data_IF_956055710812
#
_entry.id   IF_956055710812
#
_cell.length_a   1.000
_cell.length_b   1.000
_cell.length_c   1.000
_cell.angle_alpha   90.00
_cell.angle_beta   90.00
_cell.angle_gamma   90.00
#
_symmetry.space_group_name_H-M   'P 1'
#
loop_
_entity.id
_entity.type
_entity.pdbx_description
1 polymer ?
#
# COMPACT_ATOMS: atom_id res chain seq x y z
N UNK A 1 12.10 -1.08 24.12
CA UNK A 1 11.24 -0.12 23.23
C UNK A 1 11.85 0.70 22.06
N UNK A 2 11.22 0.39 20.76
CA UNK A 2 12.10 1.15 19.30
C UNK A 2 11.98 2.26 18.97
N UNK A 3 13.03 2.80 19.46
CA UNK A 3 13.11 4.11 18.63
C UNK A 3 13.48 4.63 16.97
N UNK A 4 12.50 5.81 16.79
CA UNK A 4 12.02 6.50 15.29
C UNK A 4 13.24 7.56 15.30
N UNK A 5 14.08 7.88 16.13
CA UNK A 5 15.17 9.26 16.41
C UNK A 5 16.15 9.16 15.45
N UNK A 6 16.99 7.51 15.62
CA UNK A 6 17.99 7.69 14.78
C UNK A 6 18.32 7.72 13.24
N UNK A 7 18.40 8.85 12.94
CA UNK A 7 18.70 9.13 11.49
C UNK A 7 19.65 9.00 10.77
N UNK A 8 20.75 8.29 11.61
CA UNK A 8 22.41 7.53 10.88
C UNK A 8 21.70 6.32 10.22
N UNK A 9 21.03 5.48 11.02
CA UNK A 9 19.99 4.30 10.55
C UNK A 9 18.95 4.93 9.43
N UNK A 10 18.05 5.92 10.04
CA UNK A 10 17.13 6.13 8.92
C UNK A 10 17.24 6.45 7.37
N UNK A 11 18.73 7.11 7.27
CA UNK A 11 19.22 7.52 5.95
C UNK A 11 20.01 6.76 5.36
N UNK A 12 20.73 5.85 6.07
CA UNK A 12 22.13 5.19 5.59
C UNK A 12 22.31 5.05 4.29
N UNK A 13 21.09 4.72 3.61
CA UNK A 13 20.80 4.30 2.26
C UNK A 13 21.01 4.95 1.47
N UNK A 14 21.10 6.89 1.86
CA UNK A 14 20.91 8.06 0.73
C UNK A 14 22.04 8.33 1.12
N UNK A 15 22.92 9.19 -0.07
CA UNK A 15 23.83 9.91 -0.52
C UNK A 15 23.46 11.26 0.13
N UNK A 16 24.14 12.23 0.31
CA UNK A 16 24.06 13.56 0.64
C UNK A 16 23.49 14.04 -0.12
N UNK A 17 23.60 14.14 -2.02
CA UNK A 17 22.82 14.57 -2.52
C UNK A 17 20.84 13.98 -2.65
N UNK A 18 20.81 12.88 -2.30
CA UNK A 18 19.81 12.24 -2.70
C UNK A 18 19.26 13.26 -1.40
N UNK A 19 19.47 13.22 0.14
CA UNK A 19 19.42 13.84 0.90
C UNK A 19 18.91 15.43 0.78
N UNK A 20 19.71 16.04 0.39
CA UNK A 20 19.25 17.34 -0.30
C UNK A 20 18.01 17.60 -0.75
N UNK A 21 18.25 16.34 -1.98
CA UNK A 21 17.29 16.44 -2.81
C UNK A 21 15.95 15.87 -2.18
N UNK A 22 15.78 15.04 -1.46
CA UNK A 22 14.72 14.84 -0.92
C UNK A 22 14.09 15.61 0.01
N UNK A 23 14.97 16.64 0.90
CA UNK A 23 15.02 17.97 1.50
C UNK A 23 14.02 19.10 0.62
N UNK A 24 14.58 19.45 -0.90
CA UNK A 24 14.07 20.53 -1.67
C UNK A 24 12.52 19.99 -1.39
N UNK A 25 12.30 18.94 -1.97
CA UNK A 25 10.97 18.20 -2.47
C UNK A 25 9.97 18.87 -1.80
N UNK A 26 10.41 17.81 -0.47
CA UNK A 26 9.92 17.83 1.07
C UNK A 26 9.50 18.98 1.36
N UNK A 27 10.35 20.15 1.14
CA UNK A 27 10.06 21.67 1.40
C UNK A 27 8.97 21.99 0.38
N UNK A 28 8.97 21.31 -0.87
CA UNK A 28 8.25 22.37 -1.81
C UNK A 28 6.70 21.79 -1.75
N UNK A 29 6.69 19.88 -1.18
CA UNK A 29 5.35 19.67 -1.10
C UNK A 29 4.59 20.13 0.35
N UNK A 30 5.67 20.52 1.19
CA UNK A 30 5.03 21.48 2.20
C UNK A 30 4.09 22.41 2.15
N UNK A 31 3.93 23.12 0.35
CA UNK A 31 3.36 23.84 0.45
C UNK A 31 2.20 23.60 -0.80
N UNK A 32 0.75 23.60 0.03
CA UNK A 32 -0.67 23.13 -0.39
C UNK A 32 -0.58 24.28 -1.86
N UNK A 33 -0.29 24.81 -2.32
CA UNK A 33 -0.59 25.69 -3.10
C UNK A 33 0.15 25.51 -4.89
N UNK A 34 1.70 25.12 -4.21
CA UNK A 34 2.26 24.55 -5.31
C UNK A 34 2.33 23.54 -5.57
N UNK A 35 1.71 22.58 -5.13
CA UNK A 35 1.29 21.08 -4.97
C UNK A 35 -0.06 21.19 -6.10
N UNK A 36 -1.10 21.28 -5.55
CA UNK A 36 -2.19 22.12 -6.39
C UNK A 36 -1.78 22.57 -7.58
N UNK A 37 -0.85 23.31 -7.97
CA UNK A 37 -0.82 24.20 -9.04
C UNK A 37 0.28 23.09 -10.19
N UNK A 38 0.94 22.58 -9.21
CA UNK A 38 1.95 21.53 -9.96
C UNK A 38 1.07 20.13 -10.35
N UNK A 39 0.62 20.16 -10.20
CA UNK A 39 -0.69 19.05 -10.55
C UNK A 39 -1.63 19.35 -11.54
N UNK A 40 -2.19 20.61 -11.16
CA UNK A 40 -3.11 20.60 -12.84
C UNK A 40 -2.45 21.22 -13.90
N UNK A 41 -1.05 21.69 -13.72
CA UNK A 41 -0.16 22.06 -14.19
C UNK A 41 -0.01 20.83 -15.31
N UNK A 42 0.33 19.38 -14.50
CA UNK A 42 1.52 18.81 -15.12
C UNK A 42 0.08 18.00 -15.49
N UNK A 43 -1.13 17.73 -15.39
CA UNK A 43 -2.18 17.05 -16.15
C UNK A 43 -2.68 17.62 -17.01
N UNK A 44 -2.41 19.40 -17.32
CA UNK A 44 -2.61 19.83 -18.15
C UNK A 44 -1.66 19.69 -19.48
N UNK A 45 -0.57 19.57 -18.91
CA UNK A 45 0.88 19.17 -20.02
C UNK A 45 0.19 18.05 -20.45
N UNK A 46 0.22 16.88 -19.85
CA UNK A 46 -0.51 15.67 -20.50
C UNK A 46 -1.27 15.34 -21.55
N UNK A 47 -2.82 15.94 -21.25
CA UNK A 47 -3.87 16.48 -21.86
C UNK A 47 -3.35 17.35 -23.29
N UNK A 48 -2.45 18.14 -23.31
CA UNK A 48 -1.75 18.74 -24.45
C UNK A 48 -0.81 17.74 -24.98
N UNK A 49 -0.30 16.57 -24.97
CA UNK A 49 0.62 15.56 -25.42
C UNK A 49 2.07 16.37 -25.22
N UNK A 50 2.20 17.37 -24.46
CA UNK A 50 3.73 17.98 -23.98
C UNK A 50 4.45 16.93 -23.20
N UNK A 51 5.82 16.97 -23.50
CA UNK A 51 6.23 15.83 -22.87
C UNK A 51 6.86 16.65 -21.45
N UNK A 52 6.49 15.52 -20.23
CA UNK A 52 6.52 16.07 -18.99
C UNK A 52 7.51 15.41 -17.99
N UNK A 53 8.68 14.10 -19.33
CA UNK A 53 9.34 13.48 -18.37
C UNK A 53 10.09 13.86 -17.84
N UNK A 54 11.13 14.85 -18.42
CA UNK A 54 12.29 15.85 -18.18
C UNK A 54 12.17 16.50 -16.78
N UNK A 55 10.74 16.30 -16.42
CA UNK A 55 10.72 17.03 -15.46
C UNK A 55 10.55 16.41 -14.16
N UNK A 56 9.65 15.46 -14.16
CA UNK A 56 8.62 14.37 -13.45
C UNK A 56 10.04 13.69 -12.90
N UNK A 57 10.45 12.89 -14.28
CA UNK A 57 11.39 11.86 -13.45
C UNK A 57 12.71 12.21 -12.77
N UNK A 58 13.48 13.20 -12.82
CA UNK A 58 14.49 13.53 -11.91
C UNK A 58 14.18 13.95 -10.72
N UNK A 59 12.76 14.33 -10.66
CA UNK A 59 12.33 15.27 -9.26
C UNK A 59 11.33 13.89 -8.08
N UNK A 60 9.75 13.94 -8.32
CA UNK A 60 9.24 13.61 -7.40
C UNK A 60 9.27 12.25 -7.94
N UNK A 61 8.85 11.28 -9.66
CA UNK A 61 9.38 10.18 -9.68
C UNK A 61 10.20 9.36 -9.54
N UNK A 62 11.58 10.21 -9.33
CA UNK A 62 12.76 9.10 -8.50
C UNK A 62 12.90 9.34 -6.94
N UNK A 63 11.67 9.83 -6.48
CA UNK A 63 11.55 9.78 -4.64
C UNK A 63 10.92 8.74 -4.42
N UNK A 64 9.42 8.59 -5.40
CA UNK A 64 8.36 7.57 -4.70
C UNK A 64 8.60 6.52 -5.48
N UNK A 65 8.70 6.13 -6.93
CA UNK A 65 8.87 4.97 -7.99
C UNK A 65 10.10 4.29 -8.25
N UNK A 66 9.88 3.24 -7.94
CA UNK A 66 11.78 2.62 -8.44
C UNK A 66 11.72 2.30 -10.04
N UNK A 67 10.81 2.55 -10.53
CA UNK A 67 11.27 2.31 -12.08
C UNK A 67 10.57 2.32 -13.26
N UNK A 68 10.20 2.36 -14.71
CA UNK A 68 9.00 2.33 -15.43
C UNK A 68 8.69 0.60 -15.61
N UNK A 69 10.00 0.10 -15.32
CA UNK A 69 9.89 -1.82 -15.46
C UNK A 69 10.17 -2.37 -13.99
N UNK A 70 9.79 -3.63 -14.00
CA UNK A 70 10.56 -4.55 -12.91
C UNK A 70 12.25 -4.87 -12.92
N UNK A 71 12.47 -4.95 -14.29
CA UNK A 71 13.80 -4.82 -14.72
C UNK A 71 14.42 -3.35 -13.75
N UNK A 72 13.91 -2.34 -14.14
CA UNK A 72 14.59 -0.68 -13.86
C UNK A 72 14.47 -0.80 -12.01
N UNK A 73 13.92 -1.74 -11.70
CA UNK A 73 13.36 -1.78 -10.09
C UNK A 73 14.23 -2.31 -9.56
N UNK A 74 14.96 -3.02 -10.14
CA UNK A 74 16.10 -4.02 -9.60
C UNK A 74 17.76 -3.33 -8.70
N UNK A 75 17.96 -2.05 -9.30
CA UNK A 75 18.93 -1.71 -8.43
C UNK A 75 18.47 -0.84 -7.07
N UNK A 76 16.93 -0.26 -7.02
CA UNK A 76 16.38 0.01 -5.75
C UNK A 76 16.11 -1.15 -4.93
N UNK A 77 15.59 -2.43 -5.16
CA UNK A 77 15.49 -3.30 -4.46
C UNK A 77 16.78 -4.17 -3.79
N UNK A 78 17.76 -3.89 -5.22
CA UNK A 78 19.01 -4.35 -4.14
C UNK A 78 19.76 -3.63 -3.06
N UNK A 79 19.78 -2.32 -3.55
CA UNK A 79 19.51 -1.05 -2.20
C UNK A 79 19.08 -1.27 -1.27
N UNK A 80 17.77 -1.28 -1.36
CA UNK A 80 17.02 -1.80 -0.05
C UNK A 80 17.29 -2.91 0.89
N UNK A 81 18.14 -4.38 0.05
CA UNK A 81 18.61 -5.37 0.56
C UNK A 81 19.54 -5.01 1.56
N UNK A 82 20.65 -4.49 1.08
CA UNK A 82 21.97 -4.07 1.94
C UNK A 82 21.24 -3.27 3.15
N UNK A 83 20.30 -3.17 3.33
CA UNK A 83 20.05 -2.45 4.87
C UNK A 83 18.89 -3.30 5.33
N UNK A 84 18.80 -4.71 4.85
CA UNK A 84 17.47 -5.68 5.38
C UNK A 84 16.10 -5.52 5.20
N UNK A 85 15.95 -4.24 4.30
CA UNK A 85 14.47 -3.79 3.87
C UNK A 85 14.19 -4.50 2.61
N UNK A 86 12.97 -4.98 2.31
CA UNK A 86 12.61 -6.01 1.35
C UNK A 86 11.88 -4.78 0.11
N UNK A 87 11.30 -5.37 -0.90
CA UNK A 87 10.66 -4.88 -1.67
C UNK A 87 9.56 -5.52 -2.02
N UNK A 88 8.19 -4.60 -2.38
CA UNK A 88 6.89 -5.11 -2.78
C UNK A 88 6.56 -4.45 -4.45
N UNK A 89 7.04 -4.62 -5.31
CA UNK A 89 6.77 -3.95 -6.66
C UNK A 89 5.01 -3.82 -6.84
N UNK A 90 4.53 -3.19 -7.09
CA UNK A 90 3.18 -2.08 -7.09
C UNK A 90 3.43 -1.68 -8.76
N UNK A 91 2.65 -2.20 -9.78
CA UNK A 91 2.09 -2.18 -10.81
C UNK A 91 1.00 -0.85 -10.90
N UNK A 92 1.77 0.63 -10.36
CA UNK A 92 1.36 1.93 -10.32
C UNK A 92 0.09 2.00 -11.48
N UNK A 93 -0.35 1.60 -12.22
CA UNK A 93 -1.31 2.31 -13.97
C UNK A 93 -2.16 2.29 -13.71
N UNK A 94 -2.77 3.40 -13.80
CA UNK A 94 -4.31 4.01 -12.99
C UNK A 94 -5.13 4.22 -14.74
N UNK A 95 -6.65 4.39 -14.17
CA UNK A 95 -7.46 5.20 -15.46
C UNK A 95 -7.18 4.72 -16.75
N UNK A 96 -7.35 2.94 -16.41
CA UNK A 96 -7.21 2.20 -17.79
C UNK A 96 -8.81 1.40 -17.71
N UNK A 97 -9.51 1.40 -18.68
CA UNK A 97 -11.29 0.37 -18.74
C UNK A 97 -11.06 -0.34 -20.00
N UNK A 98 -10.34 -0.63 -20.77
CA UNK A 98 -10.26 -1.36 -22.02
C UNK A 98 -10.18 -2.99 -21.64
N UNK A 99 -10.71 -3.35 -22.15
CA UNK A 99 -10.26 -5.27 -22.59
C UNK A 99 -8.88 -5.40 -22.79
N UNK A 100 -8.60 -4.47 -23.67
CA UNK A 100 -6.87 -4.11 -23.45
C UNK A 100 -6.04 -4.54 -22.65
N UNK A 101 -6.08 -2.84 -21.71
CA UNK A 101 -5.51 -2.64 -20.89
C UNK A 101 -5.88 -4.18 -19.10
N UNK A 102 -7.36 -4.34 -19.41
CA UNK A 102 -7.44 -5.28 -18.76
C UNK A 102 -6.01 -6.50 -18.98
N UNK A 103 -6.16 -7.08 -20.09
CA UNK A 103 -5.23 -7.84 -20.05
C UNK A 103 -3.78 -7.58 -19.67
N UNK A 104 -3.25 -6.46 -20.40
CA UNK A 104 -2.13 -6.09 -20.34
C UNK A 104 -1.71 -5.94 -18.53
N UNK A 105 -2.66 -5.55 -17.29
CA UNK A 105 -2.36 -5.61 -16.22
C UNK A 105 -2.72 -6.89 -15.46
N UNK A 106 -3.61 -8.01 -16.36
CA UNK A 106 -2.99 -9.46 -16.07
C UNK A 106 -1.79 -10.05 -16.03
N UNK A 107 -1.45 -9.41 -17.30
CA UNK A 107 -0.14 -10.47 -18.35
C UNK A 107 1.01 -9.70 -17.15
N UNK A 108 0.71 -8.53 -17.22
CA UNK A 108 2.25 -7.77 -16.00
C UNK A 108 1.99 -8.10 -14.75
N UNK A 109 0.97 -8.16 -13.78
CA UNK A 109 0.59 -8.92 -12.40
C UNK A 109 1.18 -10.21 -12.56
N UNK A 110 0.72 -11.16 -13.54
CA UNK A 110 1.07 -12.70 -13.43
C UNK A 110 2.76 -12.03 -13.71
N UNK A 111 3.24 -11.70 -14.38
CA UNK A 111 4.56 -11.14 -14.48
C UNK A 111 5.69 -11.28 -13.31
N UNK A 112 4.65 -10.35 -12.44
CA UNK A 112 5.09 -9.74 -10.98
C UNK A 112 5.34 -10.63 -9.83
N UNK A 113 4.37 -11.90 -9.68
CA UNK A 113 4.19 -13.03 -9.51
C UNK A 113 5.18 -13.75 -9.74
N UNK A 114 5.53 -14.11 -10.46
CA UNK A 114 6.34 -14.87 -11.10
C UNK A 114 8.11 -14.07 -10.57
N UNK A 115 8.16 -12.49 -10.72
CA UNK A 115 9.60 -12.57 -10.66
C UNK A 115 9.28 -12.72 -9.11
N UNK A 116 8.56 -11.72 -8.43
CA UNK A 116 8.64 -12.23 -6.67
C UNK A 116 9.37 -13.53 -6.41
N UNK A 117 8.02 -14.94 -6.89
CA UNK A 117 8.72 -16.02 -6.72
C UNK A 117 10.14 -16.02 -6.76
N UNK A 118 10.80 -15.64 -7.64
CA UNK A 118 12.14 -15.95 -8.12
C UNK A 118 13.11 -15.33 -7.09
N UNK A 119 12.59 -14.04 -6.52
CA UNK A 119 13.63 -12.88 -5.56
C UNK A 119 13.30 -13.31 -4.28
N UNK A 120 13.89 -13.71 -3.48
CA UNK A 120 13.47 -13.71 -1.68
C UNK A 120 13.07 -12.31 -1.21
N UNK A 121 14.10 -11.10 -1.85
CA UNK A 121 14.25 -9.66 -1.83
C UNK A 121 12.55 -8.89 -2.21
N UNK A 122 12.24 -9.84 -2.84
CA UNK A 122 10.20 -9.55 -3.26
C UNK A 122 9.41 -10.17 -2.25
N UNK A 123 8.93 -10.21 -1.14
CA UNK A 123 8.38 -11.28 -0.48
C UNK A 123 6.98 -11.37 -0.63
N UNK A 124 6.60 -10.41 -0.86
CA UNK A 124 4.57 -10.26 -1.84
C UNK A 124 4.42 -9.68 -2.78
N UNK A 125 3.72 -10.62 -3.75
CA UNK A 125 3.08 -9.57 -4.73
C UNK A 125 1.73 -8.43 -4.39
N UNK A 126 1.25 -7.70 -5.42
CA UNK A 126 -0.06 -7.15 -4.72
C UNK A 126 -0.11 -6.54 -6.17
N UNK A 127 -1.77 -6.26 -6.29
CA UNK A 127 -2.23 -5.53 -7.35
C UNK A 127 -3.88 -4.96 -6.56
N UNK A 128 -4.19 -4.23 -7.47
CA UNK A 128 -6.04 -3.67 -7.22
C UNK A 128 -6.49 -3.93 -8.07
N UNK A 129 -7.62 -4.33 -7.54
CA UNK A 129 -8.95 -4.81 -8.25
C UNK A 129 -9.58 -4.38 -9.43
N UNK A 130 -9.58 -3.12 -9.28
CA UNK A 130 -10.33 -2.29 -10.47
C UNK A 130 -9.38 -1.91 -11.60
N UNK A 131 -7.76 -2.50 -11.78
CA UNK A 131 -7.47 -3.08 -12.71
C UNK A 131 -7.98 -4.29 -13.73
N UNK A 132 -8.81 -5.42 -13.05
CA UNK A 132 -9.32 -6.44 -13.86
C UNK A 132 -10.54 -6.44 -13.92
N UNK A 133 -11.92 -5.40 -14.11
CA UNK A 133 -12.91 -5.28 -14.40
C UNK A 133 -13.06 -3.52 -14.34
N UNK A 134 -14.29 -3.19 -14.87
CA UNK A 134 -14.52 -1.55 -14.85
C UNK A 134 -15.50 -0.99 -13.42
N UNK A 135 -15.39 -0.16 -13.16
CA UNK A 135 -15.84 0.63 -11.69
C UNK A 135 -17.24 0.18 -11.69
N UNK A 136 -17.77 0.63 -12.67
CA UNK A 136 -19.13 0.25 -12.87
C UNK A 136 -20.08 -1.34 -12.45
N UNK A 137 -19.44 -2.30 -12.56
CA UNK A 137 -19.44 -3.36 -12.41
C UNK A 137 -19.11 -4.25 -10.74
N UNK A 138 -17.88 -3.33 -10.28
CA UNK A 138 -17.43 -3.31 -8.95
C UNK A 138 -18.93 -3.07 -7.89
N UNK A 139 -19.63 -1.64 -8.54
CA UNK A 139 -20.25 -0.53 -7.55
C UNK A 139 -21.72 -1.47 -7.78
N UNK A 140 -22.26 -2.10 -9.02
CA UNK A 140 -23.06 -2.83 -9.17
C UNK A 140 -23.57 -3.81 -8.77
N UNK A 141 -22.43 -4.74 -8.12
CA UNK A 141 -22.49 -5.61 -7.82
C UNK A 141 -22.34 -5.75 -6.25
N UNK A 142 -21.55 -4.77 -6.03
CA UNK A 142 -21.52 -4.47 -4.06
C UNK A 142 -22.76 -3.48 -4.06
N UNK A 143 -23.39 -2.82 -4.68
CA UNK A 143 -24.90 -2.43 -4.00
C UNK A 143 -25.98 -3.33 -4.32
N UNK A 144 -25.77 -4.46 -4.60
CA UNK A 144 -26.90 -5.92 -4.80
C UNK A 144 -27.75 -4.97 -5.85
N UNK A 145 -27.06 -4.30 -6.90
CA UNK A 145 -28.12 -4.24 -8.06
C UNK A 145 -28.44 -5.19 -9.02
N UNK A 146 -29.75 -5.35 -9.63
CA UNK A 146 -30.28 -6.16 -10.76
C UNK A 146 -29.50 -6.15 -11.74
N UNK A 147 -28.53 -7.02 -12.26
CA UNK A 147 -27.56 -7.17 -13.31
C UNK A 147 -27.75 -7.71 -14.00
N UNK A 148 -27.51 -7.34 -15.41
CA UNK A 148 -27.63 -7.75 -17.48
C UNK A 148 -27.19 -8.89 -17.15
N UNK A 149 -27.32 -9.74 -18.16
CA UNK A 149 -26.47 -10.95 -18.16
C UNK A 149 -25.16 -10.56 -18.82
N UNK A 150 -24.43 -9.61 -19.25
CA UNK A 150 -23.82 -8.91 -19.89
C UNK A 150 -22.67 -8.62 -18.34
N UNK A 151 -23.34 -7.72 -17.55
CA UNK A 151 -22.52 -7.79 -16.38
C UNK A 151 -22.83 -9.04 -15.47
N UNK A 152 -23.47 -9.76 -15.65
CA UNK A 152 -23.00 -11.10 -14.60
C UNK A 152 -22.13 -11.58 -15.12
N UNK A 153 -22.06 -11.65 -16.79
CA UNK A 153 -20.86 -12.62 -17.10
C UNK A 153 -19.50 -11.93 -17.05
N UNK A 154 -19.52 -10.58 -17.05
CA UNK A 154 -18.27 -9.43 -16.56
C UNK A 154 -17.95 -9.55 -15.17
N UNK A 155 -18.76 -9.76 -14.45
CA UNK A 155 -18.49 -10.20 -12.66
C UNK A 155 -17.92 -11.49 -12.69
N UNK A 156 -18.48 -12.33 -13.11
CA UNK A 156 -17.79 -13.95 -13.55
C UNK A 156 -16.54 -13.92 -13.74
N UNK A 157 -15.91 -12.92 -15.25
CA UNK A 157 -14.84 -12.63 -15.36
C UNK A 157 -13.83 -12.08 -14.37
N UNK A 158 -13.96 -11.29 -14.02
CA UNK A 158 -13.13 -10.53 -12.63
C UNK A 158 -12.70 -11.74 -11.67
N UNK A 159 -14.41 -12.50 -11.25
CA UNK A 159 -13.72 -13.80 -10.29
C UNK A 159 -12.68 -14.57 -11.10
N UNK A 160 -12.81 -15.26 -12.09
CA UNK A 160 -11.76 -15.71 -12.65
C UNK A 160 -10.34 -14.83 -12.89
N UNK A 161 -10.43 -14.01 -13.03
CA UNK A 161 -9.28 -13.24 -13.28
C UNK A 161 -8.03 -13.05 -12.10
N UNK A 162 -8.92 -12.56 -11.04
CA UNK A 162 -8.40 -12.94 -9.74
C UNK A 162 -8.35 -13.55 -9.34
N UNK A 163 -9.10 -15.22 -9.44
CA UNK A 163 -8.82 -16.60 -9.00
C UNK A 163 -7.18 -17.00 -9.63
N UNK A 164 -7.19 -16.64 -10.80
CA UNK A 164 -5.58 -16.84 -11.63
C UNK A 164 -4.35 -16.34 -11.40
N UNK A 165 -5.15 -14.98 -10.66
CA UNK A 165 -3.98 -14.53 -10.02
C UNK A 165 -3.63 -15.03 -8.68
N UNK A 166 -4.54 -15.70 -8.08
CA UNK A 166 -4.10 -15.85 -6.91
C UNK A 166 -3.94 -17.74 -6.95
N UNK A 167 -3.89 -18.03 -7.70
CA UNK A 167 -3.56 -19.52 -8.60
C UNK A 167 -1.94 -19.44 -8.45
N UNK A 168 -1.44 -18.48 -9.35
CA UNK A 168 -0.50 -18.16 -9.48
C UNK A 168 0.39 -17.58 -9.14
N UNK A 169 0.07 -16.75 -7.68
CA UNK A 169 0.68 -16.91 -5.90
C UNK A 169 0.87 -17.94 -5.95
N UNK A 170 0.00 -18.91 -5.36
CA UNK A 170 -0.38 -19.69 -4.67
C UNK A 170 1.22 -21.33 -5.05
N UNK A 171 1.31 -21.10 -6.83
CA UNK A 171 1.98 -21.93 -6.94
C UNK A 171 3.05 -21.62 -6.92
N UNK A 172 3.74 -20.62 -7.03
CA UNK A 172 4.57 -19.52 -6.64
C UNK A 172 5.16 -19.68 -5.62
N UNK A 173 4.50 -19.87 -4.38
CA UNK A 173 4.58 -19.43 -2.90
C UNK A 173 4.96 -18.32 -2.23
N UNK A 174 4.07 -17.22 -3.29
CA UNK A 174 4.32 -15.92 -2.88
C UNK A 174 3.13 -15.07 -2.32
N UNK A 175 2.80 -15.13 -0.75
CA UNK A 175 1.47 -14.01 -0.26
C UNK A 175 1.53 -12.94 -1.38
N UNK A 176 0.26 -12.96 -1.76
CA UNK A 176 -0.57 -11.64 -2.61
C UNK A 176 -1.74 -10.43 -1.95
N UNK A 177 -0.79 -9.55 -1.84
CA UNK A 177 -1.80 -8.58 -1.14
C UNK A 177 -2.80 -8.00 -2.24
N UNK A 178 -3.67 -8.11 -1.88
CA UNK A 178 -5.27 -7.93 -2.52
C UNK A 178 -5.81 -6.04 -2.06
N UNK A 179 -5.40 -5.18 -3.16
CA UNK A 179 -5.68 -3.93 -2.43
C UNK A 179 -7.24 -3.76 -2.39
N UNK A 180 -7.36 -2.78 -0.76
CA UNK A 180 -8.96 -2.48 -1.06
C UNK A 180 -8.99 -1.00 -1.39
N UNK A 181 -10.39 -0.24 -2.19
CA UNK A 181 -10.24 0.79 -2.89
C UNK A 181 -11.53 1.61 -2.39
N UNK A 182 -12.15 2.26 -3.20
CA UNK A 182 -13.11 2.87 -2.62
C UNK A 182 -14.28 1.88 -2.23
N UNK A 183 -15.13 2.57 -1.29
CA UNK A 183 -16.07 1.77 -0.64
C UNK A 183 -17.19 1.02 -1.10
N UNK A 184 -17.64 1.91 -1.89
CA UNK A 184 -18.25 1.23 -3.22
C UNK A 184 -18.38 0.23 -3.64
N UNK A 185 -17.17 -0.25 -3.82
CA UNK A 185 -16.82 -0.83 -4.69
C UNK A 185 -16.57 -2.41 -3.86
N UNK A 186 -15.99 -2.20 -2.77
CA UNK A 186 -15.56 -3.13 -1.60
C UNK A 186 -16.11 -4.26 -1.26
N UNK A 187 -17.48 -4.29 -1.19
CA UNK A 187 -18.16 -5.73 -0.61
C UNK A 187 -17.74 -6.70 -1.76
N UNK A 188 -18.34 -6.70 -2.98
CA UNK A 188 -17.74 -7.28 -4.62
C UNK A 188 -16.38 -8.04 -4.04
N UNK A 189 -15.37 -6.88 -3.96
CA UNK A 189 -14.14 -7.56 -3.95
C UNK A 189 -13.65 -8.28 -2.78
N UNK A 190 -14.11 -7.88 -1.26
CA UNK A 190 -14.13 -8.46 0.04
C UNK A 190 -14.84 -10.40 -0.45
N UNK A 191 -15.73 -10.02 -0.95
CA UNK A 191 -16.43 -11.41 -1.27
C UNK A 191 -15.35 -12.22 -1.76
N UNK A 192 -14.84 -11.70 -2.96
CA UNK A 192 -14.32 -12.87 -3.89
C UNK A 192 -12.73 -12.71 -3.29
N UNK A 193 -12.24 -12.11 -2.00
CA UNK A 193 -11.40 -12.16 -2.05
C UNK A 193 -11.26 -13.34 -0.58
N UNK A 194 -12.37 -13.23 0.19
CA UNK A 194 -13.10 -14.33 1.14
C UNK A 194 -12.74 -15.71 0.83
N UNK A 195 -13.54 -15.80 -0.69
CA UNK A 195 -13.57 -16.94 -0.67
C UNK A 195 -12.01 -17.85 -1.44
N UNK A 196 -11.33 -16.56 -2.43
CA UNK A 196 -9.73 -16.99 -2.35
C UNK A 196 -9.09 -17.12 -0.96
N UNK A 197 -9.24 -16.49 0.06
CA UNK A 197 -8.50 -16.96 1.24
C UNK A 197 -8.85 -18.49 1.37
N UNK A 198 -10.55 -18.52 1.73
CA UNK A 198 -11.05 -20.34 2.22
C UNK A 198 -10.64 -21.60 1.08
N UNK A 199 -10.02 -20.92 -0.02
CA UNK A 199 -9.83 -22.20 -1.05
C UNK A 199 -8.25 -22.61 -1.15
N UNK A 200 -7.07 -21.08 -0.74
CA UNK A 200 -5.48 -21.45 -0.93
C UNK A 200 -5.09 -21.21 0.37
N UNK A 201 -6.01 -20.43 1.44
CA UNK A 201 -5.70 -20.33 2.55
C UNK A 201 -4.84 -21.56 4.14
N UNK A 202 -4.94 -22.68 3.34
CA UNK A 202 -5.19 -23.83 3.89
C UNK A 202 -4.29 -24.50 5.14
N UNK A 203 -3.00 -23.89 4.61
CA UNK A 203 -1.75 -24.18 5.48
C UNK A 203 -1.37 -23.24 6.11
N UNK A 204 -1.05 -21.77 5.08
CA UNK A 204 -0.80 -20.89 5.76
C UNK A 204 -1.21 -19.72 5.12
N UNK A 205 -1.10 -18.13 5.25
CA UNK A 205 -1.77 -17.08 4.46
C UNK A 205 -0.94 -16.85 3.36
N UNK A 206 -1.53 -16.83 2.32
CA UNK A 206 -0.93 -16.67 1.02
C UNK A 206 -1.77 -15.54 0.21
N UNK A 207 -3.44 -15.69 0.63
CA UNK A 207 -4.32 -14.52 0.30
C UNK A 207 -4.13 -13.17 1.02
N UNK A 208 -4.08 -12.42 0.81
CA UNK A 208 -4.46 -11.69 2.26
C UNK A 208 -5.57 -10.56 1.33
N UNK A 209 -6.45 -10.08 2.21
CA UNK A 209 -7.57 -8.53 1.89
C UNK A 209 -6.77 -7.49 3.05
N UNK A 210 -7.30 -6.89 2.20
CA UNK A 210 -6.76 -5.23 3.07
C UNK A 210 -7.77 -4.45 3.99
N UNK A 211 -7.23 -4.10 5.04
CA UNK A 211 -8.45 -4.03 5.67
C UNK A 211 -8.27 -2.17 5.75
N UNK A 212 -9.62 -0.88 5.28
CA UNK A 212 -9.00 0.19 5.45
C UNK A 212 -9.58 0.94 6.74
N UNK A 213 -8.87 1.16 7.82
CA UNK A 213 -9.14 1.33 9.01
C UNK A 213 -10.03 2.91 9.34
N UNK A 214 -9.43 3.42 8.46
CA UNK A 214 -10.54 4.83 8.29
C UNK A 214 -12.02 4.82 8.29
N UNK A 215 -12.49 3.45 7.90
CA UNK A 215 -14.29 3.00 7.67
C UNK A 215 -14.36 2.64 9.27
N UNK A 216 -15.75 3.10 9.45
CA UNK A 216 -15.77 2.72 10.67
C UNK A 216 -16.39 1.05 11.52
N UNK A 217 -16.85 0.81 10.01
CA UNK A 217 -17.25 -1.01 9.93
C UNK A 217 -16.15 -1.69 9.32
N UNK A 218 -15.27 -1.41 9.17
CA UNK A 218 -13.14 -2.49 9.61
C UNK A 218 -13.43 -2.99 10.88
N UNK A 219 -13.25 -3.22 11.62
CA UNK A 219 -13.08 -3.41 12.60
C UNK A 219 -14.06 -4.76 12.88
N UNK A 220 -15.29 -4.40 12.83
CA UNK A 220 -15.83 -5.55 12.98
C UNK A 220 -16.31 -6.33 11.62
N UNK A 221 -16.11 -5.99 10.99
CA UNK A 221 -15.68 -6.81 9.90
C UNK A 221 -13.87 -7.50 9.70
N UNK A 222 -13.25 -7.69 9.97
CA UNK A 222 -12.14 -8.12 10.72
C UNK A 222 -12.42 -9.36 11.78
N UNK A 223 -13.17 -9.21 12.61
CA UNK A 223 -14.08 -9.85 13.99
C UNK A 223 -14.47 -11.02 12.88
N UNK A 224 -15.43 -10.63 12.08
CA UNK A 224 -16.44 -11.02 11.19
C UNK A 224 -15.72 -12.55 10.58
N UNK A 225 -14.42 -11.65 9.53
CA UNK A 225 -13.39 -12.24 8.65
C UNK A 225 -12.78 -13.41 9.35
N UNK A 226 -12.60 -13.44 10.37
CA UNK A 226 -11.64 -14.09 11.71
C UNK A 226 -12.34 -15.71 11.94
N UNK A 227 -13.49 -15.23 12.05
CA UNK A 227 -15.01 -15.73 12.73
C UNK A 227 -15.14 -16.57 11.51
N UNK A 228 -15.25 -16.73 10.66
CA UNK A 228 -15.67 -17.11 8.71
C UNK A 228 -13.98 -18.24 8.83
N UNK A 229 -13.03 -17.54 9.21
CA UNK A 229 -11.78 -18.56 8.51
C UNK A 229 -11.60 -19.60 10.02
N UNK A 230 -11.69 -19.19 11.24
CA UNK A 230 -11.65 -20.37 12.19
C UNK A 230 -12.50 -21.20 11.80
N UNK A 231 -14.16 -21.32 11.40
CA UNK A 231 -15.20 -21.83 11.43
C UNK A 231 -14.49 -22.29 10.20
N UNK A 232 -14.31 -21.85 8.60
CA UNK A 232 -14.09 -22.73 7.34
C UNK A 232 -12.71 -23.18 7.46
N UNK A 233 -11.63 -23.42 8.63
CA UNK A 233 -10.41 -23.80 8.78
C UNK A 233 -9.36 -23.41 7.68
N UNK A 234 -9.43 -21.90 7.83
CA UNK A 234 -8.20 -21.50 6.95
C UNK A 234 -7.59 -20.43 7.52
N UNK A 235 -6.39 -19.76 7.20
CA UNK A 235 -5.51 -18.89 7.76
C UNK A 235 -6.35 -17.40 6.85
N UNK A 236 -5.96 -16.18 7.95
CA UNK A 236 -6.70 -15.06 7.43
C UNK A 236 -5.49 -14.58 7.23
N UNK A 237 -5.20 -13.47 6.30
CA UNK A 237 -3.85 -13.09 5.23
C UNK A 237 -4.64 -11.76 5.80
N UNK A 238 -4.56 -10.54 6.83
CA UNK A 238 -4.69 -9.26 7.04
C UNK A 238 -4.05 -8.13 6.63
N UNK A 239 -3.96 -6.95 5.51
CA UNK A 239 -3.17 -6.31 5.63
C UNK A 239 -4.08 -4.83 6.25
N UNK A 240 -3.28 -4.39 6.76
CA UNK A 240 -4.08 -2.89 7.27
C UNK A 240 -3.52 -1.52 6.75
N UNK A 241 -3.92 -0.88 6.48
CA UNK A 241 -3.82 0.28 6.29
C UNK A 241 -4.84 1.87 6.73
N UNK A 242 -4.28 2.95 6.92
CA UNK A 242 -6.09 3.73 7.10
C UNK A 242 -6.73 4.04 5.98
N UNK A 243 -6.10 4.36 4.96
CA UNK A 243 -6.88 4.07 3.66
C UNK A 243 -6.83 5.97 2.98
N UNK A 244 -6.87 5.90 1.81
CA UNK A 244 -5.99 6.91 1.02
C UNK A 244 -7.26 7.67 0.26
N UNK A 245 -8.97 7.48 0.52
CA UNK A 245 -9.57 7.73 -0.33
C UNK A 245 -10.49 8.99 0.84
N UNK A 246 -10.20 9.48 1.31
CA UNK A 246 -11.07 9.89 2.27
C UNK A 246 -11.60 11.04 2.03
N UNK A 247 -11.07 11.75 1.26
CA UNK A 247 -11.92 13.23 0.60
C UNK A 247 -12.98 12.68 -0.23
N UNK A 248 -12.63 11.75 -0.91
CA UNK A 248 -13.43 11.16 -2.03
C UNK A 248 -14.67 10.38 -1.63
N UNK A 249 -14.54 9.45 -0.68
CA UNK A 249 -15.45 8.98 -0.22
C UNK A 249 -16.65 10.18 0.82
N UNK A 250 -16.19 10.95 2.11
CA UNK A 250 -16.74 12.04 2.36
C UNK A 250 -17.84 12.95 1.36
N UNK A 251 -17.02 13.24 0.21
CA UNK A 251 -17.79 14.00 -0.91
C UNK A 251 -18.76 13.35 -1.83
N UNK A 252 -18.25 12.03 -1.65
CA UNK A 252 -19.62 11.10 -2.40
C UNK A 252 -20.55 10.76 -1.65
N UNK A 253 -20.53 10.75 -0.48
CA UNK A 253 -21.56 10.65 0.62
C UNK A 253 -22.22 12.07 1.07
N UNK A 254 -21.66 12.78 1.12
CA UNK A 254 -22.31 14.51 0.94
C UNK A 254 -23.25 14.41 -0.68
N UNK A 255 -22.52 14.38 -1.39
CA UNK A 255 -23.62 14.25 -3.29
C UNK A 255 -24.53 13.70 -3.26
N UNK A 256 -24.51 11.95 -2.40
CA UNK A 256 -25.39 11.39 -2.55
C UNK A 256 -26.76 11.02 -1.38
N UNK A 257 -26.17 11.84 -0.44
CA UNK A 257 -27.12 12.14 0.58
C UNK A 257 -27.32 10.48 1.41
N UNK A 258 -26.11 9.72 1.57
CA UNK A 258 -25.97 8.52 2.65
C UNK A 258 -24.74 9.60 3.78
N UNK A 259 -25.09 8.08 4.96
CA UNK A 259 -23.60 8.43 5.66
C UNK A 259 -22.14 7.88 5.44
N UNK A 260 -21.51 9.11 5.39
CA UNK A 260 -20.55 8.78 5.39
C UNK A 260 -19.62 7.49 6.04
N UNK A 261 -18.72 6.32 5.52
CA UNK A 261 -18.48 5.29 5.91
C UNK A 261 -17.29 5.64 6.52
N UNK A 262 -16.66 6.85 6.32
CA UNK A 262 -15.34 7.21 7.51
C UNK A 262 -15.51 7.60 8.75
N UNK A 263 -14.83 7.77 9.82
CA UNK A 263 -14.69 7.89 10.95
C UNK A 263 -14.80 9.01 11.08
N UNK A 264 -14.89 9.80 12.21
CA UNK A 264 -15.45 11.28 11.96
C UNK A 264 -14.34 11.96 12.09
N UNK A 265 -13.22 11.48 12.92
CA UNK A 265 -11.73 12.01 13.20
C UNK A 265 -10.25 11.15 12.89
N UNK A 266 -9.73 11.64 13.42
CA UNK A 266 -8.17 11.26 13.64
C UNK A 266 -7.87 9.50 14.58
N UNK A 267 -8.72 10.61 15.35
CA UNK A 267 -8.38 9.29 16.92
C UNK A 267 -9.02 8.29 16.73
N UNK A 268 -10.18 8.01 16.32
CA UNK A 268 -11.02 7.23 16.45
C UNK A 268 -10.33 6.21 15.14
N UNK A 269 -10.05 6.73 13.88
CA UNK A 269 -9.35 5.64 12.94
C UNK A 269 -8.11 4.64 13.62
N UNK A 270 -7.09 5.39 14.59
CA UNK A 270 -6.28 5.61 15.01
C UNK A 270 -6.34 4.51 16.42
N UNK A 271 -7.39 4.52 17.11
CA UNK A 271 -8.00 3.63 18.29
C UNK A 271 -8.53 2.25 17.19
N UNK A 272 -9.48 2.57 16.17
CA UNK A 272 -9.55 0.79 15.45
C UNK A 272 -8.39 0.02 14.66
N UNK A 273 -7.43 1.28 14.14
CA UNK A 273 -6.49 0.49 13.61
C UNK A 273 -5.14 -0.37 15.19
N UNK A 274 -5.15 0.01 15.79
CA UNK A 274 -4.28 -0.09 16.85
C UNK A 274 -5.28 -1.46 17.60
N UNK A 275 -6.57 -1.12 17.67
CA UNK A 275 -7.58 -2.27 18.22
C UNK A 275 -7.14 -3.43 16.87
N UNK A 276 -7.19 -3.07 15.91
CA UNK A 276 -7.23 -4.23 14.93
C UNK A 276 -5.46 -4.86 15.27
N UNK A 277 -4.91 -4.43 15.24
CA UNK A 277 -3.49 -4.92 15.66
C UNK A 277 -3.89 -5.70 16.66
N UNK A 278 -4.01 -5.17 17.42
CA UNK A 278 -3.96 -6.02 19.20
C UNK A 278 -4.89 -7.33 18.89
N UNK A 279 -6.19 -7.02 17.80
CA UNK A 279 -6.95 -8.16 17.78
C UNK A 279 -6.07 -9.29 17.10
N UNK A 280 -5.50 -8.99 15.82
CA UNK A 280 -4.80 -9.79 15.50
C UNK A 280 -3.24 -10.60 15.85
N UNK A 281 -2.51 -10.14 17.13
CA UNK A 281 -1.63 -10.43 17.45
C UNK A 281 -2.11 -11.32 18.54
N UNK A 282 -3.27 -11.07 19.27
CA UNK A 282 -3.98 -12.16 20.26
C UNK A 282 -4.22 -13.60 19.31
N UNK A 283 -4.65 -12.95 18.19
CA UNK A 283 -4.89 -14.54 17.11
C UNK A 283 -4.30 -15.18 16.61
N UNK A 284 -2.45 -14.55 16.78
CA UNK A 284 -1.81 -14.80 15.82
C UNK A 284 -1.64 -16.32 15.22
N UNK A 285 -2.21 -16.89 15.76
CA UNK A 285 -2.08 -18.80 15.44
C UNK A 285 -2.70 -18.91 14.54
N UNK A 286 -4.02 -17.43 13.37
CA UNK A 286 -4.61 -18.03 12.76
C UNK A 286 -4.31 -16.51 11.86
N UNK A 287 -3.65 -15.77 12.31
CA UNK A 287 -3.72 -14.49 11.37
C UNK A 287 -2.57 -14.31 11.21
N UNK A 288 -2.38 -13.76 9.52
CA UNK A 288 -0.81 -13.18 9.15
C UNK A 288 -1.01 -11.44 9.08
N UNK A 289 -0.19 -10.70 9.54
CA UNK A 289 -0.57 -9.17 10.13
C UNK A 289 0.29 -8.84 8.66
N UNK A 290 0.26 -8.07 7.92
CA UNK A 290 1.09 -7.00 7.18
C UNK A 290 0.48 -5.77 7.39
N UNK A 291 1.78 -4.82 8.55
CA UNK A 291 1.67 -3.44 8.69
C UNK A 291 1.50 -2.51 8.05
N UNK A 292 0.65 -1.74 7.02
CA UNK A 292 0.80 -0.87 5.95
C UNK A 292 0.52 0.73 6.72
N UNK A 293 1.58 1.29 7.23
CA UNK A 293 1.03 2.59 7.83
C UNK A 293 2.83 3.43 7.85
N UNK A 294 2.29 4.60 8.02
CA UNK A 294 3.37 5.54 8.34
C UNK A 294 3.14 6.23 9.64
N UNK A 295 2.60 5.80 10.43
CA UNK A 295 2.11 6.30 12.00
C UNK A 295 3.33 5.46 12.70
N UNK A 296 4.66 6.05 13.37
CA UNK A 296 5.55 5.57 14.37
C UNK A 296 4.69 5.32 15.56
N UNK A 297 3.52 5.36 16.37
CA UNK A 297 2.90 5.07 17.10
C UNK A 297 2.32 3.53 16.46
N UNK A 298 1.57 3.35 15.57
CA UNK A 298 1.14 2.11 15.91
C UNK A 298 1.95 0.99 15.19
N UNK A 299 3.32 1.77 14.61
CA UNK A 299 4.45 0.82 14.48
C UNK A 299 5.43 0.29 15.90
N UNK A 300 5.57 0.79 16.34
CA UNK A 300 5.89 0.57 17.58
C UNK A 300 5.02 -0.19 18.39
N UNK A 301 3.62 0.38 18.17
CA UNK A 301 2.62 -0.22 19.46
C UNK A 301 2.53 -1.80 18.77
N UNK A 302 2.71 -2.11 17.41
CA UNK A 302 2.58 -3.73 17.13
C UNK A 302 3.76 -4.51 17.32
N UNK A 303 5.41 -3.42 17.02
CA UNK A 303 6.38 -3.84 18.19
C UNK A 303 6.75 -4.54 19.27
N UNK A 304 5.34 -3.79 20.39
CA UNK A 304 5.39 -3.76 21.64
C UNK A 304 4.62 -5.28 22.00
N UNK A 305 3.07 -5.23 21.19
CA UNK A 305 2.49 -6.41 21.69
C UNK A 305 3.44 -7.65 20.58
N UNK A 306 4.19 -7.62 19.91
CA UNK A 306 5.17 -8.83 19.86
C UNK A 306 5.76 -9.34 20.49
N UNK A 307 6.37 -8.14 21.46
CA UNK A 307 7.26 -8.60 22.35
C UNK A 307 6.20 -9.25 23.96
N UNK A 308 5.16 -8.45 24.31
CA UNK A 308 4.27 -9.38 25.13
C UNK A 308 3.80 -10.43 24.92
N UNK A 309 3.52 -10.89 23.26
CA UNK A 309 3.22 -12.21 23.02
C UNK A 309 4.38 -13.00 22.80
N UNK A 310 5.44 -12.84 23.61
CA UNK A 310 7.21 -13.75 23.20
C UNK A 310 6.85 -13.94 21.47
N UNK A 311 6.40 -13.39 20.61
CA UNK A 311 6.92 -13.41 19.73
C UNK A 311 8.28 -12.99 18.90
N UNK A 312 8.94 -13.56 17.99
CA UNK A 312 10.48 -13.09 17.43
C UNK A 312 10.47 -12.14 16.32
N UNK A 313 11.13 -11.16 16.58
CA UNK A 313 10.91 -9.86 15.87
C UNK A 313 10.94 -10.12 14.50
N UNK A 314 11.76 -11.09 14.08
CA UNK A 314 11.35 -12.19 12.16
C UNK A 314 10.60 -13.08 12.46
N UNK A 315 9.22 -12.69 12.74
CA UNK A 315 8.36 -13.63 12.85
C UNK A 315 7.74 -13.49 11.67
N UNK A 316 7.50 -14.54 10.69
CA UNK A 316 7.02 -14.56 9.32
C UNK A 316 5.54 -14.06 9.03
N UNK A 317 4.90 -14.31 10.28
CA UNK A 317 3.54 -13.66 10.52
C UNK A 317 3.26 -12.54 10.42
N UNK A 318 4.18 -11.63 10.94
CA UNK A 318 4.32 -10.10 10.64
C UNK A 318 5.38 -9.66 10.30
N UNK A 319 4.43 -8.45 9.20
CA UNK A 319 5.05 -7.81 8.72
C UNK A 319 5.30 -6.13 8.64
N UNK A 320 5.85 -5.07 8.66
CA UNK A 320 6.05 -3.77 8.37
C UNK A 320 5.76 -3.23 7.14
N UNK A 321 5.59 -2.12 6.94
CA UNK A 321 5.69 -1.68 5.90
C UNK A 321 5.23 -0.37 5.43
N UNK A 322 5.80 0.85 4.76
CA UNK A 322 6.01 1.85 4.30
C UNK A 322 6.05 2.01 3.08
N UNK A 323 5.15 3.14 2.29
CA UNK A 323 5.31 3.12 0.73
C UNK A 323 7.09 3.67 0.69
N UNK A 324 7.47 3.68 -0.59
CA UNK A 324 8.80 3.79 -0.95
C UNK A 324 9.18 5.25 -1.29
N UNK A 325 10.22 5.51 -0.57
CA UNK A 325 10.96 7.61 -0.52
C UNK A 325 9.85 8.42 0.69
N UNK A 326 9.40 7.44 1.33
CA UNK A 326 8.35 8.46 2.69
C UNK A 326 8.85 7.14 3.75
N UNK A 327 9.16 7.72 5.21
CA UNK A 327 8.92 7.04 6.70
C UNK A 327 10.28 6.32 6.84
N UNK A 328 11.39 6.43 5.87
CA UNK A 328 12.41 5.82 5.69
C UNK A 328 12.95 5.47 7.43
N UNK A 329 12.13 6.53 8.31
CA UNK A 329 13.16 6.52 9.67
C UNK A 329 12.17 5.27 10.45
N UNK A 330 10.84 5.17 9.83
CA UNK A 330 10.18 3.70 10.27
C UNK A 330 10.91 2.49 9.74
N UNK A 331 10.98 2.14 8.34
CA UNK A 331 11.13 1.00 8.02
C UNK A 331 12.80 0.74 8.39
N UNK A 332 13.79 1.80 8.64
CA UNK A 332 14.83 1.05 8.25
C UNK A 332 15.28 0.77 9.91
N UNK A 333 14.64 1.54 10.95
CA UNK A 333 14.95 1.72 12.47
C UNK A 333 14.72 0.06 12.83
N UNK A 334 13.26 -0.10 11.87
CA UNK A 334 12.50 -1.76 12.60
C UNK A 334 13.15 -2.19 11.57
N UNK A 335 13.88 -2.04 10.58
CA UNK A 335 14.98 -3.46 9.56
C UNK A 335 15.98 -3.95 10.35
N UNK A 336 16.15 -2.96 10.66
CA UNK A 336 17.95 -2.79 11.84
C UNK A 336 17.54 -3.12 13.85
N UNK A 337 16.56 -2.88 13.94
CA UNK A 337 16.39 -4.08 14.71
C UNK A 337 16.00 -5.39 15.07
N UNK A 338 15.93 -5.70 13.46
CA UNK A 338 15.19 -7.02 13.29
C UNK A 338 13.97 -7.86 12.68
N UNK A 339 13.12 -6.15 12.52
CA UNK A 339 11.76 -6.84 12.23
C UNK A 339 11.81 -6.91 10.91
N UNK A 340 10.63 -8.00 10.14
CA UNK A 340 10.44 -7.67 8.90
C UNK A 340 9.82 -6.22 8.03
N UNK A 341 10.56 -6.32 7.43
CA UNK A 341 10.01 -4.60 6.52
C UNK A 341 10.23 -5.10 5.37
N UNK A 342 9.00 -4.57 4.44
CA UNK A 342 9.05 -4.24 3.40
C UNK A 342 8.48 -2.55 2.72
N UNK A 343 9.30 -2.01 2.24
CA UNK A 343 8.97 -0.61 1.14
C UNK A 343 7.85 -1.48 0.05
N UNK A 344 7.04 -0.73 0.25
CA UNK A 344 5.92 -0.58 -1.18
C UNK A 344 6.49 0.11 -2.37
N UNK A 345 6.73 -0.33 -3.14
CA UNK A 345 7.74 0.43 -4.66
C UNK A 345 6.98 0.43 -6.00
N UNK A 346 6.38 1.13 -5.91
CA UNK A 346 5.69 1.78 -7.19
C UNK A 346 6.34 1.36 -8.53
N UNK A 347 5.63 0.69 -9.37
CA UNK A 347 6.64 0.97 -10.86
C UNK A 347 5.39 1.42 -12.17
N UNK A 348 6.11 2.05 -13.10
CA UNK A 348 4.68 1.93 -14.59
C UNK A 348 5.76 3.21 -15.21
N UNK A 349 5.11 2.99 -16.88
CA UNK A 349 5.48 4.67 -17.59
C UNK A 349 5.13 5.17 -16.90
N UNK A 350 5.80 6.58 -16.55
CA UNK A 350 5.78 8.34 -15.87
C UNK A 350 4.63 8.79 -15.91
N UNK A 351 3.73 8.42 -17.75
CA UNK A 351 2.35 9.12 -17.77
C UNK A 351 1.15 8.55 -16.83
N UNK A 352 1.32 7.16 -16.54
CA UNK A 352 0.26 6.41 -15.82
C UNK A 352 0.41 6.56 -14.29
N UNK A 353 1.91 7.28 -14.17
CA UNK A 353 2.08 6.58 -12.65
C UNK A 353 1.71 8.13 -12.08
N UNK A 354 1.28 8.68 -12.84
CA UNK A 354 0.98 10.80 -12.26
C UNK A 354 0.03 10.82 -11.64
N UNK A 355 -1.46 9.92 -11.45
CA UNK A 355 -2.35 9.88 -10.79
C UNK A 355 -1.37 9.26 -9.37
N UNK A 356 -0.82 8.31 -9.14
CA UNK A 356 -0.02 8.04 -7.80
C UNK A 356 0.36 8.95 -6.98
N UNK A 357 1.56 9.84 -8.03
CA UNK A 357 2.42 11.00 -7.81
C UNK A 357 1.16 12.24 -7.00
N UNK A 358 1.00 12.43 -7.73
CA UNK A 358 -0.38 13.83 -7.19
C UNK A 358 -0.78 13.42 -5.96
N UNK A 359 -1.56 11.75 -5.57
CA UNK A 359 -1.82 11.48 -4.41
C UNK A 359 -1.33 11.69 -3.31
N UNK A 360 0.37 11.16 -3.98
CA UNK A 360 1.37 10.81 -2.58
C UNK A 360 2.05 13.00 -2.29
N UNK A 361 1.82 13.42 -3.57
CA UNK A 361 1.93 15.17 -3.00
C UNK A 361 0.83 15.01 -2.46
N UNK A 362 -0.65 15.13 -2.39
CA UNK A 362 -1.85 15.66 -1.25
C UNK A 362 -1.67 15.38 -0.18
N UNK A 363 -1.48 13.81 -0.08
CA UNK A 363 -1.22 13.36 1.51
C UNK A 363 -0.29 13.84 2.32
N UNK A 364 1.20 14.39 1.66
CA UNK A 364 2.03 15.08 2.19
C UNK A 364 1.82 16.60 2.37
N UNK A 365 0.61 17.35 2.12
CA UNK A 365 -0.07 18.07 2.70
C UNK A 365 -1.07 18.41 3.27
N UNK A 366 -1.87 17.10 3.38
CA UNK A 366 -3.12 16.81 4.23
C UNK A 366 -3.16 16.66 5.28
N UNK A 367 -2.09 15.32 5.44
CA UNK A 367 -1.47 15.01 7.28
C UNK A 367 -0.65 15.77 7.55
N UNK A 368 -1.26 16.86 8.79
CA UNK A 368 -0.80 17.66 9.82
C UNK A 368 0.68 16.94 10.35
N UNK A 369 1.79 17.76 10.35
CA UNK A 369 2.93 16.92 10.85
C UNK A 369 3.70 16.04 9.90
N UNK A 370 3.30 15.29 9.45
CA UNK A 370 4.01 14.07 8.72
C UNK A 370 5.48 14.52 7.60
N UNK A 371 4.57 15.27 7.29
CA UNK A 371 6.03 16.50 6.02
C UNK A 371 6.90 17.07 6.89
N UNK A 372 6.47 18.06 8.14
CA UNK A 372 7.03 18.35 9.14
C UNK A 372 7.79 17.61 9.70
N UNK A 373 7.92 16.27 10.25
CA UNK A 373 8.49 15.10 10.64
C UNK A 373 9.68 14.61 9.88
N UNK A 374 9.21 14.57 8.11
CA UNK A 374 9.99 14.10 7.24
C UNK A 374 11.59 14.91 7.02
N UNK A 375 11.04 16.69 6.80
CA UNK A 375 11.84 17.59 6.98
C UNK A 375 12.49 17.45 7.81
N UNK A 376 12.32 17.58 9.64
CA UNK A 376 13.01 17.66 10.69
C UNK A 376 13.81 16.52 10.35
N UNK A 377 13.59 15.45 10.18
CA UNK A 377 14.81 14.04 10.59
C UNK A 377 15.62 13.96 9.22
N UNK A 378 15.44 14.47 8.27
CA UNK A 378 16.17 14.85 6.87
C UNK A 378 17.05 15.96 7.30
N UNK A 379 16.43 16.90 8.06
CA UNK A 379 17.38 18.18 8.16
C UNK A 379 18.67 18.17 9.50
N UNK A 380 18.05 17.46 10.51
CA UNK A 380 18.73 16.22 11.36
C UNK A 380 20.10 16.34 11.11
N UNK A 381 19.82 15.02 10.22
CA UNK A 381 20.98 14.03 9.50
C UNK A 381 21.93 14.61 8.51
N UNK A 382 21.06 15.49 8.02
CA UNK A 382 22.26 16.38 6.68
C UNK A 382 23.23 17.54 7.92
N UNK A 383 22.15 17.70 8.72
CA UNK A 383 23.25 18.64 9.75
C UNK A 383 24.57 17.52 10.56
N UNK A 384 23.99 16.44 11.18
CA UNK A 384 24.85 15.73 11.65
C UNK A 384 26.49 15.08 10.63
N UNK A 385 25.74 14.91 9.45
CA UNK A 385 27.33 14.51 8.26
C UNK A 385 28.13 16.10 8.07
N UNK A 386 27.32 16.85 8.27
CA UNK A 386 27.96 18.51 8.04
C UNK A 386 29.43 18.49 9.58
N UNK A 387 28.74 17.94 10.66
CA UNK A 387 29.88 17.94 11.99
C UNK A 387 30.67 16.68 11.68
N UNK A 388 30.53 15.94 10.99
CA UNK A 388 31.33 14.36 11.28
C UNK A 388 32.41 14.59 9.95
N UNK A 389 32.27 15.66 9.00
CA UNK A 389 33.22 16.15 8.40
C UNK A 389 34.10 16.95 8.36
#
# INVERSE_FOLDING_TARGET
MITFENTEIAFRSKSDNDLRRSYLLFKTLSHNSLVKLGGSLTQSAIKMHIPVNWVVKPTIYKQFVGGETIEECGPTVRNLQEYNVKAILDYSVEGKESDEDIKAALVETLRSIKNAGKNSNIPFAVFKPTAFTTPDILENVSAGKKLTDKEKQEAERFRARIETLCIAAYESSIPILIDAEDSWFQNFIDEVVNEMMAKFNKEKAIIFNTFQMYRHDRLGFLEESYKKAFEGNYYLGAKFVRGAYMEKERERAHELGYPSPIQPDKESTDRDFNAALKFCVEHIERITIFNGTHNEYSAGYLAELMEQKGLEKNDPRVWFSQLYGMSDHISFNLAYAGYNVAKYLPYGPVKHVIPYLVRRAEENTSVKGQTGRELSLISKEISRRRTKN
#
